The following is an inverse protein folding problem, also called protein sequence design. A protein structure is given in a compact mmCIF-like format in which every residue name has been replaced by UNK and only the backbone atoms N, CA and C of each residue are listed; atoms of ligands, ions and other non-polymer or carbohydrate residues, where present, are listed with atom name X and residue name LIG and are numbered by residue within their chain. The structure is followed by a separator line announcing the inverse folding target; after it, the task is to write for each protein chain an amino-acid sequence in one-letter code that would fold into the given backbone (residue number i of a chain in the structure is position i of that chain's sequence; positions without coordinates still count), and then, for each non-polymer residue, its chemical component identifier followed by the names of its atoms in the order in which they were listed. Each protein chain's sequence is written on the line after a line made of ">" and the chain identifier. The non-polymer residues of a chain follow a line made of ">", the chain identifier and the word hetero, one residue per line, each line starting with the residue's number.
data_IF_877682627323
#
_entry.id   IF_877682627323
#
_cell.length_a   1.000
_cell.length_b   1.000
_cell.length_c   1.000
_cell.angle_alpha   90.00
_cell.angle_beta   90.00
_cell.angle_gamma   90.00
#
_symmetry.space_group_name_H-M   'P 1'
#
loop_
_entity.id
_entity.type
_entity.pdbx_description
1 polymer ?
#
# COMPACT_ATOMS: atom_id res chain seq x y z
N UNK A 1 37.94 36.56 -57.40
CA UNK A 1 38.38 37.71 -57.16
C UNK A 1 38.69 37.87 -55.83
N UNK A 2 40.25 37.60 -55.30
CA UNK A 2 40.67 38.29 -54.11
C UNK A 2 39.79 37.81 -52.62
N UNK A 3 40.82 36.64 -51.72
CA UNK A 3 42.45 37.16 -51.66
C UNK A 3 42.58 37.15 -49.82
N UNK A 4 43.48 35.80 -49.31
CA UNK A 4 43.65 36.00 -47.81
C UNK A 4 44.54 37.36 -48.07
N UNK A 5 44.59 37.97 -46.49
CA UNK A 5 45.71 38.57 -45.97
C UNK A 5 45.38 38.70 -44.65
N UNK A 6 46.35 37.60 -44.07
CA UNK A 6 47.02 38.03 -42.77
C UNK A 6 47.30 39.40 -42.16
N UNK A 7 47.42 39.93 -40.83
CA UNK A 7 47.47 40.92 -40.75
C UNK A 7 48.11 40.76 -39.15
N UNK A 8 49.53 40.52 -39.24
CA UNK A 8 50.16 40.12 -37.96
C UNK A 8 49.83 41.13 -37.37
N UNK A 9 49.58 40.96 -35.05
CA UNK A 9 49.68 41.61 -34.43
C UNK A 9 51.05 42.08 -33.66
N UNK A 10 51.07 43.54 -34.32
CA UNK A 10 52.53 43.88 -33.55
C UNK A 10 51.97 44.48 -32.07
N UNK A 11 53.14 43.54 -31.94
CA UNK A 11 52.90 44.25 -29.82
C UNK A 11 53.38 45.44 -29.88
N UNK A 12 53.09 46.73 -29.73
CA UNK A 12 53.48 48.36 -29.26
C UNK A 12 53.65 47.88 -27.70
N UNK A 13 54.61 48.08 -26.70
CA UNK A 13 55.08 47.49 -25.30
C UNK A 13 54.52 49.75 -25.50
N UNK A 14 53.66 49.79 -24.74
CA UNK A 14 53.89 51.18 -24.45
C UNK A 14 54.34 50.73 -22.31
N UNK A 15 55.67 51.79 -22.95
CA UNK A 15 55.96 51.75 -21.19
C UNK A 15 54.78 52.84 -20.41
N UNK A 16 54.25 52.51 -19.26
CA UNK A 16 53.69 53.10 -18.45
C UNK A 16 55.08 53.24 -17.14
N UNK A 17 54.89 54.82 -16.56
CA UNK A 17 56.08 54.77 -15.69
C UNK A 17 55.26 54.56 -14.51
N UNK A 18 56.58 54.64 -13.41
CA UNK A 18 56.39 54.34 -12.26
C UNK A 18 54.71 55.27 -11.34
N UNK A 19 54.34 54.20 -9.94
CA UNK A 19 53.55 54.88 -9.11
C UNK A 19 52.59 55.50 -9.40
N UNK A 20 51.21 55.06 -9.64
CA UNK A 20 50.07 55.10 -9.39
C UNK A 20 49.44 53.86 -7.84
N UNK A 21 50.14 53.95 -6.70
CA UNK A 21 49.50 52.74 -6.33
C UNK A 21 48.04 52.98 -6.44
N UNK A 22 47.29 51.52 -6.61
CA UNK A 22 45.94 51.20 -6.75
C UNK A 22 46.28 50.58 -4.90
N UNK A 23 45.62 51.14 -4.48
CA UNK A 23 44.67 50.57 -3.15
C UNK A 23 44.02 49.64 -3.99
N UNK A 24 44.20 48.36 -4.08
CA UNK A 24 43.68 47.04 -4.55
C UNK A 24 42.83 46.69 -2.92
N UNK A 25 41.41 47.81 -2.39
CA UNK A 25 40.87 47.25 -1.36
C UNK A 25 41.34 45.65 -1.01
N UNK A 26 42.04 45.58 -0.53
CA UNK A 26 42.23 43.34 -0.46
C UNK A 26 41.00 43.32 0.64
N UNK A 27 39.62 43.15 -0.01
CA UNK A 27 38.40 42.84 0.16
C UNK A 27 39.17 41.01 0.87
N UNK A 28 38.90 40.80 1.62
CA UNK A 28 39.04 39.71 2.61
C UNK A 28 38.46 38.53 1.63
N UNK A 29 39.38 37.91 1.14
CA UNK A 29 39.25 36.56 0.54
C UNK A 29 38.52 35.38 1.41
N UNK A 30 37.79 35.42 1.84
CA UNK A 30 37.11 34.55 2.77
C UNK A 30 36.72 33.37 2.21
N UNK A 31 37.44 32.37 2.71
CA UNK A 31 37.37 30.93 1.68
C UNK A 31 36.07 30.06 2.17
N UNK A 32 35.63 29.71 1.57
CA UNK A 32 34.24 28.34 2.06
C UNK A 32 34.49 27.65 2.90
N UNK A 33 35.75 27.24 3.16
CA UNK A 33 36.23 26.74 4.76
C UNK A 33 36.34 27.64 5.76
N UNK A 34 36.28 28.57 5.62
CA UNK A 34 36.32 29.79 7.31
C UNK A 34 34.29 29.87 7.33
N UNK A 35 33.53 29.37 6.60
CA UNK A 35 31.89 29.25 7.01
C UNK A 35 32.13 28.51 8.14
N UNK A 36 30.92 28.64 8.90
CA UNK A 36 30.23 27.62 9.96
C UNK A 36 30.21 26.63 9.66
N UNK A 37 29.88 24.97 10.22
CA UNK A 37 29.62 24.14 9.44
C UNK A 37 28.04 23.79 8.75
N UNK A 38 27.30 24.98 10.21
CA UNK A 38 26.12 25.08 9.75
C UNK A 38 25.46 25.73 8.33
N UNK A 39 26.25 26.72 8.20
CA UNK A 39 26.29 27.67 6.92
C UNK A 39 26.47 26.25 5.77
N UNK A 40 28.09 25.65 5.56
CA UNK A 40 28.42 25.02 4.86
C UNK A 40 27.39 23.43 4.58
N UNK A 41 26.53 22.70 5.43
CA UNK A 41 25.40 21.89 5.72
C UNK A 41 24.00 22.49 4.57
N UNK A 42 23.97 23.54 5.08
CA UNK A 42 22.93 24.14 4.58
C UNK A 42 23.26 24.53 2.98
N UNK A 43 24.51 25.11 2.47
CA UNK A 43 25.01 25.13 1.26
C UNK A 43 24.44 23.74 0.35
N UNK A 44 25.06 23.01 1.20
CA UNK A 44 24.96 21.32 0.45
C UNK A 44 23.89 21.10 0.40
N UNK A 45 23.29 21.11 1.64
CA UNK A 45 21.77 20.93 1.01
C UNK A 45 20.87 21.61 -0.25
N UNK A 46 21.44 22.82 -0.93
CA UNK A 46 20.63 23.35 -1.72
C UNK A 46 21.00 23.04 -2.84
N UNK A 47 22.18 22.37 -3.24
CA UNK A 47 22.40 21.01 -4.34
C UNK A 47 21.14 20.27 -5.02
N UNK A 48 21.25 20.69 -6.23
CA UNK A 48 20.06 19.88 -6.51
C UNK A 48 20.25 18.40 -6.77
N UNK A 49 21.30 17.41 -7.28
CA UNK A 49 21.39 16.18 -7.18
C UNK A 49 22.28 15.54 -6.19
N UNK A 50 22.79 14.47 -5.94
CA UNK A 50 23.09 13.50 -5.03
C UNK A 50 24.53 13.29 -6.08
N UNK A 51 24.28 13.88 -7.10
CA UNK A 51 25.34 13.69 -7.59
C UNK A 51 26.11 15.04 -7.70
N UNK A 52 25.77 16.22 -7.38
CA UNK A 52 26.83 17.63 -7.16
C UNK A 52 27.24 17.47 -5.79
N UNK A 53 26.32 16.55 -4.81
CA UNK A 53 26.94 16.89 -3.34
C UNK A 53 28.30 15.66 -3.40
N UNK A 54 27.86 14.86 -4.33
CA UNK A 54 29.37 13.96 -4.09
C UNK A 54 30.93 14.52 -4.73
N UNK A 55 30.47 15.56 -6.17
CA UNK A 55 31.31 16.22 -6.26
C UNK A 55 32.18 17.12 -5.38
N UNK A 56 31.41 18.14 -5.05
CA UNK A 56 31.47 18.59 -3.86
C UNK A 56 32.40 18.19 -2.60
N UNK A 57 32.21 17.04 -2.01
CA UNK A 57 33.08 15.92 -1.36
C UNK A 57 33.98 15.49 -1.65
N UNK A 58 33.97 15.57 -3.21
CA UNK A 58 35.75 15.28 -3.74
C UNK A 58 36.62 16.51 -3.74
N UNK A 59 36.14 17.85 -3.79
CA UNK A 59 36.84 18.83 -3.96
C UNK A 59 38.27 19.21 -2.57
N UNK A 60 37.82 18.73 -1.18
CA UNK A 60 38.54 18.35 -0.32
C UNK A 60 37.97 17.42 1.05
N UNK A 61 39.02 17.04 1.42
CA UNK A 61 39.05 16.32 2.75
C UNK A 61 38.33 17.28 4.00
N UNK A 62 38.45 18.49 4.20
CA UNK A 62 38.23 18.94 5.47
C UNK A 62 36.55 19.42 4.91
N UNK A 63 36.12 19.87 3.96
CA UNK A 63 34.88 20.22 3.07
C UNK A 63 33.92 19.08 3.43
N UNK A 64 34.37 17.97 2.74
CA UNK A 64 33.70 16.50 3.10
C UNK A 64 33.62 16.10 4.56
N UNK A 65 34.58 16.43 5.49
CA UNK A 65 34.39 15.78 7.17
C UNK A 65 33.70 16.78 7.50
N UNK A 66 33.32 17.78 7.43
CA UNK A 66 32.26 19.23 7.73
C UNK A 66 31.11 19.13 7.13
N UNK A 67 30.65 18.72 5.91
CA UNK A 67 29.53 18.42 5.33
C UNK A 67 29.19 17.50 5.76
N UNK A 68 29.65 16.21 5.86
CA UNK A 68 28.92 14.82 5.69
C UNK A 68 29.25 14.55 7.20
N UNK A 69 29.59 15.11 8.25
CA UNK A 69 30.04 15.14 9.58
C UNK A 69 28.37 14.36 10.39
N UNK A 70 28.78 13.11 11.29
CA UNK A 70 27.32 12.19 11.75
C UNK A 70 26.35 12.91 11.91
N UNK A 71 26.77 14.14 12.45
CA UNK A 71 25.43 15.30 13.17
C UNK A 71 25.13 16.42 12.27
N UNK A 72 25.94 16.05 10.73
CA UNK A 72 24.86 17.01 9.56
C UNK A 72 23.65 16.98 9.65
N UNK A 73 23.02 18.06 9.49
CA UNK A 73 21.91 18.54 9.41
C UNK A 73 21.21 17.92 7.84
N UNK A 74 22.14 18.30 6.85
CA UNK A 74 21.81 17.78 5.38
C UNK A 74 21.22 16.98 5.08
N UNK A 75 21.31 15.24 5.84
CA UNK A 75 20.57 13.96 5.56
C UNK A 75 18.78 14.21 6.37
N UNK A 76 18.89 15.02 6.88
CA UNK A 76 17.33 14.78 7.22
C UNK A 76 16.88 16.29 6.49
N UNK A 77 17.21 17.09 5.89
CA UNK A 77 16.85 17.96 4.89
C UNK A 77 16.39 17.14 3.44
N UNK A 78 17.62 16.47 3.11
CA UNK A 78 17.41 15.59 2.07
C UNK A 78 16.33 14.41 2.25
N UNK A 79 16.16 13.53 3.58
CA UNK A 79 15.51 12.84 3.84
C UNK A 79 14.19 13.60 3.41
N UNK A 80 13.72 15.01 4.19
CA UNK A 80 12.89 15.00 4.67
C UNK A 80 12.04 16.08 2.81
N UNK A 81 13.11 16.11 1.96
CA UNK A 81 12.78 16.43 0.64
C UNK A 81 12.09 15.25 0.16
N UNK A 82 12.68 14.16 0.08
CA UNK A 82 12.19 13.24 -0.77
C UNK A 82 11.36 12.13 -0.18
N UNK A 83 11.29 11.71 0.97
CA UNK A 83 10.58 10.83 2.19
C UNK A 83 9.58 11.43 3.21
N UNK A 84 8.88 10.69 3.68
CA UNK A 84 8.10 11.24 4.76
C UNK A 84 8.94 10.86 6.06
N UNK A 85 9.17 12.17 7.07
CA UNK A 85 9.89 11.56 7.70
C UNK A 85 9.82 10.93 9.41
N UNK A 86 10.63 10.01 9.38
CA UNK A 86 10.14 9.31 10.71
C UNK A 86 10.48 10.41 12.09
N UNK A 87 9.42 9.59 13.28
CA UNK A 87 9.71 9.92 14.71
C UNK A 87 11.00 9.34 15.00
N UNK A 88 11.83 10.15 15.82
CA UNK A 88 12.65 9.83 17.01
C UNK A 88 14.64 9.49 16.04
N UNK A 89 14.36 9.17 14.71
CA UNK A 89 15.12 8.88 13.83
C UNK A 89 16.14 10.16 13.91
N UNK A 90 17.61 9.82 14.28
CA UNK A 90 18.89 10.39 13.95
C UNK A 90 19.68 10.97 12.81
N UNK A 91 20.54 11.77 12.46
CA UNK A 91 21.21 12.31 11.43
C UNK A 91 22.01 10.76 10.86
N UNK A 92 22.56 9.99 11.52
CA UNK A 92 23.26 8.78 10.82
C UNK A 92 22.14 7.67 10.18
N UNK A 93 21.20 7.28 11.11
CA UNK A 93 20.15 6.61 10.53
C UNK A 93 19.78 6.95 9.28
N UNK A 94 19.17 8.49 9.14
CA UNK A 94 18.52 8.75 8.07
C UNK A 94 19.22 9.07 7.24
N UNK A 95 20.87 9.17 6.78
CA UNK A 95 21.73 9.26 6.07
C UNK A 95 21.72 8.03 5.51
N UNK A 96 21.89 6.62 6.27
CA UNK A 96 22.03 5.65 6.19
C UNK A 96 21.03 4.80 5.07
N UNK A 97 19.85 4.94 5.40
CA UNK A 97 18.43 4.68 4.62
C UNK A 97 18.23 5.51 3.68
N UNK A 98 18.82 6.45 3.74
CA UNK A 98 18.51 7.81 2.39
C UNK A 98 19.44 7.08 1.09
N UNK A 99 20.73 6.95 1.71
CA UNK A 99 22.09 6.08 0.95
C UNK A 99 21.39 4.74 0.04
N UNK A 100 20.87 3.95 1.39
CA UNK A 100 20.48 2.71 0.61
C UNK A 100 18.96 2.71 -0.29
N UNK A 101 18.32 3.43 0.16
CA UNK A 101 17.55 3.45 -0.86
C UNK A 101 17.65 4.37 -2.20
N UNK A 102 18.39 5.43 -2.68
CA UNK A 102 18.97 6.08 -3.35
C UNK A 102 20.01 4.90 -4.26
N UNK A 103 20.47 4.17 -3.76
CA UNK A 103 21.30 2.75 -4.40
C UNK A 103 20.38 1.96 -4.95
N UNK A 104 19.38 1.19 -3.87
CA UNK A 104 18.53 -0.16 -3.50
C UNK A 104 17.75 0.23 -5.22
N UNK A 105 16.71 1.13 -4.76
CA UNK A 105 15.35 1.63 -5.71
C UNK A 105 15.78 1.90 -7.10
N UNK A 106 16.80 2.52 -7.69
CA UNK A 106 17.11 2.61 -9.05
C UNK A 106 16.96 1.27 -9.50
N UNK A 107 17.82 0.20 -9.40
CA UNK A 107 18.40 -0.74 -9.69
C UNK A 107 17.13 -1.78 -10.56
N UNK A 108 16.80 -2.13 -11.90
CA UNK A 108 16.11 -2.99 -12.58
C UNK A 108 15.94 -4.39 -12.22
N UNK A 109 15.36 -5.10 -10.93
CA UNK A 109 14.85 -6.58 -10.62
C UNK A 109 14.28 -7.25 -11.61
N UNK A 110 14.15 -8.37 -11.72
CA UNK A 110 13.73 -9.34 -12.86
C UNK A 110 12.70 -9.83 -11.85
N UNK A 111 11.44 -9.85 -11.90
CA UNK A 111 10.70 -10.76 -10.94
C UNK A 111 10.31 -11.45 -11.40
N UNK A 112 10.73 -12.29 -12.75
CA UNK A 112 10.20 -13.57 -13.40
C UNK A 112 10.64 -14.53 -12.89
N UNK A 113 12.25 -14.32 -12.35
CA UNK A 113 13.02 -15.90 -11.85
C UNK A 113 13.23 -15.72 -10.71
N UNK A 114 13.50 -16.88 -10.45
CA UNK A 114 13.89 -17.44 -9.11
C UNK A 114 14.14 -16.15 -8.36
N UNK A 115 14.08 -16.38 -6.86
CA UNK A 115 14.35 -15.55 -5.54
C UNK A 115 15.97 -15.30 -5.55
N UNK A 116 16.08 -14.14 -5.50
CA UNK A 116 17.74 -13.61 -5.70
C UNK A 116 17.89 -12.74 -4.42
N UNK A 117 19.40 -13.01 -4.21
CA UNK A 117 19.69 -11.33 -3.01
C UNK A 117 19.38 -10.42 -3.02
N UNK A 118 19.34 -10.06 -4.47
CA UNK A 118 19.28 -8.60 -5.10
C UNK A 118 17.49 -8.38 -5.16
N UNK A 119 16.68 -9.47 -5.12
CA UNK A 119 15.26 -9.30 -5.34
C UNK A 119 15.20 -9.20 -3.66
N UNK A 120 15.49 -9.85 -2.79
CA UNK A 120 15.18 -9.84 -1.44
C UNK A 120 15.84 -8.10 -0.66
N UNK A 121 16.91 -7.89 -0.94
CA UNK A 121 17.33 -6.74 -0.72
C UNK A 121 16.55 -5.32 -0.89
N UNK A 122 15.96 -5.78 -2.14
CA UNK A 122 15.43 -4.67 -3.39
C UNK A 122 13.76 -4.32 -2.49
N UNK A 123 13.31 -5.72 -1.91
CA UNK A 123 11.86 -5.80 -1.45
C UNK A 123 12.11 -5.32 0.28
N UNK A 124 12.91 -5.80 0.33
CA UNK A 124 13.36 -5.04 1.67
C UNK A 124 13.34 -3.67 2.53
N UNK A 125 13.46 -3.28 1.44
CA UNK A 125 13.71 -1.76 1.00
C UNK A 125 12.61 -0.93 0.64
N UNK A 126 11.86 -1.86 0.23
CA UNK A 126 10.38 -1.36 -0.31
C UNK A 126 9.54 -2.01 1.31
N UNK A 127 9.86 -3.02 1.49
CA UNK A 127 8.81 -3.17 2.79
C UNK A 127 9.29 -2.03 3.99
N UNK A 128 10.00 -1.87 4.30
CA UNK A 128 10.31 -0.37 5.20
C UNK A 128 9.52 1.14 4.87
N UNK A 129 9.83 0.87 3.27
CA UNK A 129 9.21 2.39 2.92
C UNK A 129 7.14 2.18 3.35
N UNK A 130 7.07 0.67 2.60
CA UNK A 130 5.80 0.94 2.81
C UNK A 130 4.90 0.73 4.13
N UNK A 131 5.73 0.27 4.99
CA UNK A 131 5.59 0.34 6.49
C UNK A 131 5.29 2.14 6.59
N UNK A 132 6.18 2.77 6.34
CA UNK A 132 6.57 4.10 6.53
C UNK A 132 5.59 4.76 6.77
N UNK A 133 4.91 4.56 5.16
CA UNK A 133 3.83 5.02 4.32
C UNK A 133 2.34 4.94 4.95
N UNK A 134 2.35 3.41 5.61
CA UNK A 134 1.07 3.12 6.27
C UNK A 134 0.76 3.71 7.63
N UNK A 135 2.42 3.44 8.38
CA UNK A 135 2.00 4.05 9.57
C UNK A 135 2.29 4.97 10.23
N UNK A 136 3.40 5.92 9.67
CA UNK A 136 3.74 7.53 10.04
C UNK A 136 2.44 8.26 9.89
N UNK A 137 2.31 9.57 10.50
CA UNK A 137 1.04 10.86 10.74
C UNK A 137 1.86 11.17 9.94
N UNK A 138 0.94 11.65 8.65
CA UNK A 138 0.96 12.79 7.46
C UNK A 138 1.50 13.78 7.94
N UNK A 139 2.05 14.91 7.39
CA UNK A 139 2.18 15.86 7.57
C UNK A 139 1.25 16.78 6.28
N UNK A 140 0.93 16.23 5.24
CA UNK A 140 0.36 16.91 4.56
C UNK A 140 -0.72 16.21 3.84
N UNK A 141 -1.35 16.19 3.02
CA UNK A 141 -2.55 14.98 2.24
C UNK A 141 -1.89 13.74 1.67
N UNK A 142 -0.93 14.09 0.69
CA UNK A 142 0.11 13.28 0.33
C UNK A 142 0.98 12.62 0.84
N UNK A 143 1.51 11.26 0.87
CA UNK A 143 2.80 11.04 1.26
C UNK A 143 3.94 11.12 0.63
N UNK A 144 4.99 11.11 0.87
CA UNK A 144 5.79 11.42 -0.10
C UNK A 144 6.89 10.16 -0.20
N UNK A 145 6.60 9.31 0.88
CA UNK A 145 7.69 8.11 0.42
C UNK A 145 6.48 6.78 -0.39
N UNK A 146 5.01 6.91 0.34
CA UNK A 146 4.43 6.18 -1.04
C UNK A 146 4.20 7.00 -2.40
N UNK A 147 4.45 8.13 -2.13
CA UNK A 147 4.79 8.53 -3.96
C UNK A 147 6.52 8.01 -4.66
N UNK A 148 6.80 8.05 -3.83
CA UNK A 148 8.51 7.47 -4.24
C UNK A 148 8.09 5.62 -4.66
N UNK A 149 7.17 4.79 -3.90
CA UNK A 149 6.82 3.57 -4.03
C UNK A 149 6.17 3.60 -5.43
N UNK A 150 5.34 4.32 -5.63
CA UNK A 150 4.68 4.21 -7.21
C UNK A 150 5.07 4.70 -8.09
N UNK A 151 6.20 6.03 -7.83
CA UNK A 151 7.47 5.91 -9.20
C UNK A 151 8.33 4.80 -8.97
N UNK A 152 8.42 4.33 -8.13
CA UNK A 152 9.68 2.79 -8.50
C UNK A 152 9.11 2.39 -9.21
N UNK A 153 7.30 1.51 -8.87
CA UNK A 153 6.77 0.35 -9.28
C UNK A 153 6.50 0.70 -10.86
N UNK A 154 6.76 2.13 -11.12
CA UNK A 154 6.48 2.29 -12.60
C UNK A 154 7.52 1.79 -13.43
N UNK A 155 8.67 1.81 -12.74
CA UNK A 155 9.75 1.10 -13.26
C UNK A 155 10.35 -0.25 -13.22
N UNK A 156 9.16 -1.15 -12.30
CA UNK A 156 9.12 -2.62 -11.74
C UNK A 156 8.25 -3.48 -11.99
N UNK A 157 8.62 -4.72 -12.29
CA UNK A 157 7.42 -6.02 -13.40
C UNK A 157 7.23 -6.46 -11.48
N UNK A 158 7.20 -5.77 -10.74
CA UNK A 158 6.86 -6.65 -9.65
C UNK A 158 5.26 -7.08 -9.55
N UNK A 159 4.45 -5.77 -10.17
CA UNK A 159 3.08 -6.14 -9.85
C UNK A 159 2.13 -6.94 -11.36
N UNK A 160 3.42 -7.26 -11.96
CA UNK A 160 3.27 -7.72 -13.26
C UNK A 160 3.44 -9.59 -13.38
N UNK A 161 3.94 -9.74 -11.45
CA UNK A 161 4.39 -11.11 -11.90
C UNK A 161 3.90 -11.13 -10.06
N UNK A 162 2.42 -11.46 -9.89
CA UNK A 162 1.87 -11.26 -8.54
C UNK A 162 2.35 -12.63 -7.78
N UNK A 163 2.46 -14.11 -8.66
CA UNK A 163 3.05 -15.30 -8.32
C UNK A 163 3.94 -15.58 -8.41
N UNK A 164 4.74 -17.15 -7.79
CA UNK A 164 5.76 -17.74 -7.93
C UNK A 164 5.82 -19.04 -7.27
N UNK A 165 6.19 -19.71 -7.84
CA UNK A 165 5.82 -21.35 -7.42
C UNK A 165 6.27 -21.28 -6.16
N UNK A 166 7.44 -20.68 -5.28
CA UNK A 166 7.87 -20.69 -3.82
C UNK A 166 8.22 -19.42 -3.27
N UNK A 167 7.11 -18.72 -3.37
CA UNK A 167 7.29 -17.35 -2.98
C UNK A 167 7.19 -17.09 -1.46
N UNK A 168 8.40 -16.13 -0.96
CA UNK A 168 8.31 -15.97 0.76
C UNK A 168 7.51 -15.14 1.17
N UNK A 169 7.55 -15.52 2.11
CA UNK A 169 6.23 -14.53 3.44
C UNK A 169 6.46 -13.17 2.51
N UNK A 170 7.83 -12.13 2.62
CA UNK A 170 7.95 -10.83 2.33
C UNK A 170 7.56 -10.51 0.87
N UNK A 171 7.90 -11.50 0.01
CA UNK A 171 7.21 -11.44 -1.34
C UNK A 171 5.62 -11.41 -1.56
N UNK A 172 4.52 -12.03 -0.83
CA UNK A 172 3.36 -12.01 -0.77
C UNK A 172 3.04 -11.06 0.43
N UNK A 173 3.33 -10.27 1.38
CA UNK A 173 3.25 -9.68 2.05
C UNK A 173 3.56 -7.83 1.81
N UNK A 174 4.27 -7.79 0.99
CA UNK A 174 4.51 -6.79 0.38
C UNK A 174 3.96 -6.73 -1.21
N UNK A 175 3.01 -7.63 -1.90
CA UNK A 175 2.47 -7.72 -2.76
C UNK A 175 0.90 -7.14 -2.85
N UNK A 176 0.77 -8.26 -1.19
CA UNK A 176 -1.00 -7.71 -0.62
C UNK A 176 -1.13 -6.16 0.00
N UNK A 177 0.11 -5.72 0.51
CA UNK A 177 -0.02 -4.42 0.79
C UNK A 177 -0.23 -3.29 -0.44
N UNK A 178 0.62 -4.02 -1.62
CA UNK A 178 0.56 -2.70 -2.66
C UNK A 178 -0.79 -2.99 -3.40
N UNK A 179 -1.74 -3.89 -2.85
CA UNK A 179 -3.29 -3.99 -3.14
C UNK A 179 -3.42 -2.71 -3.99
N UNK A 180 -3.78 -1.43 -3.65
CA UNK A 180 -4.09 -0.25 -3.78
C UNK A 180 -3.48 0.25 -5.02
N UNK A 181 -2.12 0.24 -5.16
CA UNK A 181 -1.18 0.47 -6.50
C UNK A 181 -1.34 -0.54 -7.35
N UNK A 182 -1.90 -1.84 -7.13
CA UNK A 182 -1.96 -2.71 -8.28
C UNK A 182 -3.45 -2.35 -9.07
N UNK A 183 -4.24 -1.76 -8.16
CA UNK A 183 -5.53 -1.83 -8.46
C UNK A 183 -5.42 0.15 -8.85
N UNK A 184 -4.59 0.86 -8.75
CA UNK A 184 -4.72 2.23 -9.61
C UNK A 184 -4.62 2.76 -10.92
N UNK A 185 -5.77 3.43 -11.68
CA UNK A 185 -6.01 3.42 -12.71
C UNK A 185 -4.98 4.69 -13.06
N UNK A 186 -4.70 5.51 -14.18
CA UNK A 186 -4.07 6.18 -14.66
C UNK A 186 -4.87 7.65 -14.48
N UNK A 187 -4.32 8.76 -14.33
CA UNK A 187 -5.45 9.92 -14.07
C UNK A 187 -5.78 10.58 -15.21
N UNK A 188 -4.71 10.34 -16.17
CA UNK A 188 -4.94 10.79 -17.57
C UNK A 188 -6.53 10.14 -18.24
N UNK A 189 -6.34 8.93 -18.24
CA UNK A 189 -7.72 8.22 -19.06
C UNK A 189 -8.50 7.64 -18.15
N UNK A 190 -8.08 7.00 -16.91
CA UNK A 190 -9.14 6.45 -15.95
C UNK A 190 -9.27 5.25 -16.45
N UNK A 191 -8.62 4.67 -17.04
CA UNK A 191 -8.62 3.32 -17.59
C UNK A 191 -7.60 2.38 -17.78
N UNK A 192 -6.38 3.07 -18.07
CA UNK A 192 -5.21 2.13 -18.14
C UNK A 192 -4.46 2.32 -16.43
N UNK A 193 -3.92 1.12 -16.53
CA UNK A 193 -3.68 1.03 -15.31
C UNK A 193 -1.92 2.39 -15.03
N UNK A 194 -1.47 2.67 -13.75
CA UNK A 194 -1.20 4.12 -13.40
C UNK A 194 0.24 3.60 -12.99
N UNK A 195 0.59 2.13 -12.85
CA UNK A 195 1.63 1.34 -12.79
C UNK A 195 1.80 -0.15 -13.51
N UNK A 196 3.51 -0.56 -14.12
CA UNK A 196 3.60 -1.76 -14.69
C UNK A 196 3.12 -3.04 -13.40
N UNK A 197 1.10 -2.96 -13.81
CA UNK A 197 0.60 -4.72 -13.63
C UNK A 197 -0.16 -5.26 -14.21
N UNK A 198 0.32 -5.96 -15.22
CA UNK A 198 -0.54 -6.46 -16.36
C UNK A 198 -0.36 -8.30 -15.31
N UNK A 199 -1.58 -8.50 -14.98
CA UNK A 199 -2.19 -9.69 -14.24
C UNK A 199 -2.56 -10.63 -15.62
N UNK A 200 -2.02 -11.56 -15.98
CA UNK A 200 -2.54 -12.68 -17.05
C UNK A 200 -3.31 -13.87 -16.09
N UNK A 201 -4.12 -14.15 -16.50
CA UNK A 201 -5.19 -15.27 -16.19
C UNK A 201 -3.95 -16.49 -15.68
N UNK A 202 -2.90 -16.53 -16.15
CA UNK A 202 -1.68 -17.78 -15.75
C UNK A 202 -1.10 -17.16 -14.23
N UNK A 203 -1.55 -16.34 -13.58
CA UNK A 203 -0.84 -15.86 -12.74
C UNK A 203 -1.79 -15.75 -11.20
N UNK A 204 -2.69 -16.35 -11.49
CA UNK A 204 -3.25 -17.22 -10.39
C UNK A 204 -4.13 -18.33 -11.17
N UNK A 205 -4.32 -19.48 -9.73
CA UNK A 205 -4.92 -20.64 -9.93
C UNK A 205 -6.64 -20.21 -9.14
N UNK A 206 -7.33 -20.56 -10.37
CA UNK A 206 -9.02 -20.61 -10.20
C UNK A 206 -9.40 -21.34 -9.46
N UNK A 207 -8.68 -22.68 -9.10
CA UNK A 207 -9.54 -23.67 -8.04
C UNK A 207 -9.11 -22.66 -6.81
N UNK A 208 -7.98 -22.53 -6.16
CA UNK A 208 -7.79 -22.10 -5.04
C UNK A 208 -9.04 -20.42 -4.79
N UNK A 209 -8.66 -19.24 -5.93
CA UNK A 209 -9.34 -18.36 -5.36
C UNK A 209 -11.37 -19.00 -5.10
N UNK A 210 -11.80 -20.01 -6.12
CA UNK A 210 -13.01 -20.05 -5.76
C UNK A 210 -13.34 -21.17 -4.48
N UNK A 211 -12.13 -21.52 -3.70
CA UNK A 211 -11.78 -23.07 -2.81
C UNK A 211 -12.50 -24.11 -3.59
N UNK A 212 -12.27 -24.16 -4.87
CA UNK A 212 -12.72 -25.73 -5.50
C UNK A 212 -12.03 -26.72 -4.51
N UNK A 213 -13.37 -27.78 -4.54
CA UNK A 213 -12.66 -28.94 -4.13
C UNK A 213 -12.31 -28.77 -2.52
N UNK A 214 -12.23 -27.88 -2.16
CA UNK A 214 -11.81 -27.77 -0.65
C UNK A 214 -13.00 -27.81 0.46
N UNK A 215 -12.72 -28.85 1.16
CA UNK A 215 -13.72 -29.17 2.58
C UNK A 215 -13.42 -27.63 3.46
N UNK A 216 -14.62 -26.97 3.85
CA UNK A 216 -14.81 -25.97 4.37
C UNK A 216 -14.67 -26.27 6.39
N UNK A 217 -13.64 -27.03 6.22
CA UNK A 217 -13.48 -27.53 7.63
C UNK A 217 -12.82 -26.78 8.58
N UNK A 218 -12.61 -25.80 9.58
CA UNK A 218 -12.05 -25.49 10.17
C UNK A 218 -11.98 -23.57 9.33
N UNK A 219 -11.08 -22.70 9.79
CA UNK A 219 -11.01 -21.10 9.72
C UNK A 219 -10.18 -20.90 8.53
N UNK A 220 -10.51 -20.42 7.24
CA UNK A 220 -9.68 -20.35 6.02
C UNK A 220 -8.76 -18.89 6.39
N UNK A 221 -9.05 -18.16 7.78
CA UNK A 221 -7.63 -17.52 7.77
C UNK A 221 -7.38 -17.47 9.25
N UNK A 222 -6.00 -18.26 9.91
CA UNK A 222 -5.47 -18.50 10.67
C UNK A 222 -5.07 -17.91 11.26
N UNK A 223 -5.29 -17.10 12.87
CA UNK A 223 -4.36 -16.41 13.12
C UNK A 223 -3.11 -16.51 13.46
N UNK A 224 -2.26 -18.17 13.85
CA UNK A 224 -0.70 -18.30 13.97
C UNK A 224 0.20 -18.27 12.81
N UNK A 225 -0.64 -19.03 12.08
CA UNK A 225 -0.28 -19.23 10.64
C UNK A 225 -0.88 -18.83 9.23
N UNK A 226 -1.28 -17.54 9.10
CA UNK A 226 -2.24 -17.11 8.41
C UNK A 226 -1.25 -17.66 6.78
N UNK A 227 -2.22 -18.03 5.70
CA UNK A 227 -1.48 -18.02 4.70
C UNK A 227 -1.70 -17.40 3.68
N UNK A 228 -0.46 -16.67 3.02
CA UNK A 228 -0.77 -15.42 2.25
C UNK A 228 -1.03 -15.81 0.44
N UNK A 229 -0.91 -17.19 0.45
CA UNK A 229 -1.21 -17.58 -0.59
C UNK A 229 -2.03 -17.65 -1.65
N UNK A 230 -3.28 -17.89 -0.85
CA UNK A 230 -4.68 -17.87 -1.70
C UNK A 230 -4.82 -17.05 -1.30
N UNK A 231 -4.88 -15.68 -0.71
CA UNK A 231 -5.07 -14.50 -0.57
C UNK A 231 -4.76 -13.55 -1.67
N UNK A 232 -3.06 -14.00 -2.40
CA UNK A 232 -2.54 -13.26 -2.99
C UNK A 232 -3.24 -13.48 -4.45
N UNK A 233 -3.66 -15.28 -4.84
CA UNK A 233 -4.72 -15.46 -5.59
C UNK A 233 -5.75 -14.75 -6.12
N UNK A 234 -6.15 -14.52 -4.88
CA UNK A 234 -7.80 -13.88 -4.52
C UNK A 234 -7.38 -12.38 -5.24
N UNK A 235 -6.24 -11.66 -4.79
CA UNK A 235 -5.95 -10.46 -4.72
C UNK A 235 -5.80 -10.38 -6.58
N UNK A 236 -4.95 -11.57 -7.10
CA UNK A 236 -4.31 -11.26 -8.57
C UNK A 236 -5.87 -11.48 -9.67
N UNK A 237 -6.73 -12.14 -9.24
CA UNK A 237 -8.31 -12.36 -9.58
C UNK A 237 -8.87 -10.83 -9.50
N UNK A 238 -8.87 -9.96 -8.22
CA UNK A 238 -9.36 -8.94 -8.20
C UNK A 238 -8.67 -8.00 -9.56
N UNK A 239 -7.65 -8.16 -9.32
CA UNK A 239 -6.57 -6.87 -10.21
C UNK A 239 -7.00 -7.45 -11.97
N UNK A 240 -7.05 -8.36 -12.04
CA UNK A 240 -7.74 -8.59 -13.76
C UNK A 240 -8.74 -8.80 -13.88
N UNK A 241 -9.58 -9.03 -13.05
CA UNK A 241 -11.04 -8.51 -13.38
C UNK A 241 -11.91 -7.09 -13.16
N UNK A 242 -10.79 -6.13 -12.42
CA UNK A 242 -11.33 -4.82 -12.16
C UNK A 242 -10.24 -3.85 -13.24
N UNK A 243 -9.30 -4.52 -13.62
CA UNK A 243 -8.13 -3.74 -14.87
C UNK A 243 -8.35 -4.20 -16.54
N UNK A 244 -8.87 -5.03 -16.33
CA UNK A 244 -8.69 -5.68 -17.94
C UNK A 244 -10.10 -5.35 -18.25
N UNK A 245 -10.70 -4.56 -19.48
CA UNK A 245 -11.67 -4.89 -20.22
C UNK A 245 -11.99 -6.24 -20.64
N UNK A 246 -10.79 -7.06 -21.41
CA UNK A 246 -11.27 -8.55 -22.09
C UNK A 246 -11.99 -9.39 -20.75
N UNK A 247 -12.12 -9.07 -19.81
CA UNK A 247 -12.59 -10.30 -18.60
C UNK A 247 -14.35 -9.60 -19.02
N UNK A 248 -14.54 -9.16 -19.70
CA UNK A 248 -16.08 -8.63 -19.20
C UNK A 248 -16.61 -9.01 -18.04
N UNK A 249 -16.45 -8.38 -16.60
CA UNK A 249 -17.13 -8.62 -15.77
C UNK A 249 -16.75 -7.02 -14.92
N UNK A 250 -15.95 -6.84 -13.98
CA UNK A 250 -15.87 -5.63 -13.37
C UNK A 250 -15.50 -4.19 -13.59
N UNK A 251 -14.41 -4.54 -15.03
CA UNK A 251 -13.90 -3.38 -15.51
C UNK A 251 -14.83 -1.91 -15.72
N UNK A 252 -15.73 -1.94 -16.28
CA UNK A 252 -16.19 -0.71 -16.63
C UNK A 252 -17.02 0.08 -15.68
N UNK A 253 -17.47 -1.48 -14.57
CA UNK A 253 -17.51 -0.22 -13.46
C UNK A 253 -16.90 0.42 -12.37
N UNK A 254 -16.04 -0.65 -12.43
CA UNK A 254 -14.89 0.06 -11.97
C UNK A 254 -14.31 1.28 -12.62
N UNK A 255 -13.70 1.21 -13.68
CA UNK A 255 -12.97 2.57 -14.22
C UNK A 255 -14.26 4.12 -14.02
N UNK A 256 -15.33 3.43 -14.04
CA UNK A 256 -16.55 4.67 -13.66
C UNK A 256 -16.21 5.11 -12.22
N UNK A 257 -15.57 4.35 -11.22
CA UNK A 257 -15.52 4.70 -10.16
C UNK A 257 -15.15 6.20 -10.03
N UNK A 258 -15.46 7.28 -9.22
CA UNK A 258 -14.39 8.53 -8.92
C UNK A 258 -13.66 8.02 -8.11
N UNK A 259 -12.06 9.00 -8.17
CA UNK A 259 -11.02 8.78 -7.66
C UNK A 259 -11.14 8.57 -6.40
N UNK A 260 -12.10 9.57 -5.44
CA UNK A 260 -11.82 9.00 -4.12
C UNK A 260 -12.86 7.87 -3.76
N UNK A 261 -13.60 7.54 -4.63
CA UNK A 261 -14.36 6.21 -4.48
C UNK A 261 -13.32 4.81 -4.72
N UNK A 262 -11.95 5.11 -5.13
CA UNK A 262 -11.03 3.77 -5.47
C UNK A 262 -10.64 3.85 -4.31
N UNK A 263 -9.76 2.17 -4.52
CA UNK A 263 -9.34 1.53 -3.80
C UNK A 263 -8.01 2.77 -3.05
N UNK A 264 -7.59 3.02 -1.47
CA UNK A 264 -6.63 3.54 -1.06
C UNK A 264 -5.81 2.97 0.11
N UNK A 265 -4.36 3.01 -0.28
CA UNK A 265 -3.59 2.91 0.72
C UNK A 265 -4.07 2.70 2.30
N UNK A 266 -3.99 4.05 2.73
CA UNK A 266 -4.06 4.41 3.95
C UNK A 266 -5.62 5.54 4.06
N UNK A 267 -5.56 5.56 5.36
CA UNK A 267 -7.17 6.39 5.80
C UNK A 267 -6.42 7.93 6.38
N UNK A 268 -6.97 8.83 5.84
CA UNK A 268 -6.15 10.37 5.76
C UNK A 268 -6.02 10.77 6.97
N UNK A 269 -6.83 10.22 8.34
CA UNK A 269 -6.36 10.99 9.54
C UNK A 269 -5.70 9.67 10.33
N UNK A 270 -4.44 9.04 9.85
CA UNK A 270 -3.78 7.83 10.35
C UNK A 270 -4.69 7.04 11.51
N UNK A 271 -5.74 7.09 12.12
CA UNK A 271 -6.52 6.01 12.57
C UNK A 271 -6.77 4.84 12.22
N UNK A 272 -5.73 3.93 12.05
CA UNK A 272 -5.80 2.49 11.32
C UNK A 272 -6.94 1.59 12.31
N UNK A 273 -6.86 2.13 13.89
CA UNK A 273 -7.21 1.01 14.70
C UNK A 273 -8.63 1.12 14.63
N UNK A 274 -9.29 2.09 14.00
CA UNK A 274 -11.04 2.31 14.06
C UNK A 274 -11.63 1.39 12.85
N UNK A 275 -12.45 0.60 12.51
CA UNK A 275 -13.05 -0.32 11.64
C UNK A 275 -13.80 1.03 10.91
N UNK A 276 -13.64 1.03 9.75
CA UNK A 276 -14.61 1.96 8.70
C UNK A 276 -16.24 1.75 8.82
N UNK A 277 -16.86 2.94 8.89
CA UNK A 277 -18.66 2.18 8.85
C UNK A 277 -19.07 2.09 7.09
N UNK A 278 -18.12 2.37 5.91
CA UNK A 278 -18.63 2.36 4.76
C UNK A 278 -17.56 1.72 3.85
N UNK A 279 -18.00 0.68 3.06
CA UNK A 279 -16.98 -0.26 2.48
C UNK A 279 -18.14 -0.78 1.09
N UNK A 280 -16.87 -0.14 0.14
CA UNK A 280 -17.42 -0.28 -1.41
C UNK A 280 -16.96 -1.50 -1.87
N UNK A 281 -17.58 -2.35 -2.54
CA UNK A 281 -17.07 -3.74 -3.61
C UNK A 281 -17.96 -3.72 -4.74
N UNK A 282 -18.39 -4.66 -4.55
CA UNK A 282 -20.00 -5.04 -5.98
C UNK A 282 -20.81 -4.32 -5.31
N UNK A 283 -21.33 -3.95 -4.02
CA UNK A 283 -22.07 -3.53 -3.06
C UNK A 283 -21.48 -2.63 -2.19
N UNK A 284 -22.40 -2.28 -1.36
CA UNK A 284 -22.13 -1.34 -0.29
C UNK A 284 -22.24 -1.80 1.38
N UNK A 285 -21.18 -1.43 1.48
CA UNK A 285 -21.57 -2.28 3.26
C UNK A 285 -21.85 -1.16 4.06
N UNK A 286 -22.55 -0.62 4.87
CA UNK A 286 -22.92 -0.15 6.24
C UNK A 286 -22.76 -0.27 7.48
N UNK A 287 -21.59 -0.56 8.15
CA UNK A 287 -21.14 -1.56 9.33
C UNK A 287 -20.91 -0.33 10.64
N UNK A 288 -21.45 -0.88 11.78
CA UNK A 288 -21.34 0.21 12.76
C UNK A 288 -20.72 -1.06 14.05
N UNK A 289 -19.58 -0.52 15.34
CA UNK A 289 -19.54 -1.88 16.44
C UNK A 289 -20.93 -1.32 17.13
N UNK A 290 -21.11 -3.27 17.33
CA UNK A 290 -21.96 -3.80 18.08
C UNK A 290 -21.90 -4.87 19.28
N UNK A 291 -23.06 -5.06 19.54
CA UNK A 291 -23.21 -6.48 20.95
C UNK A 291 -22.58 -7.09 20.20
N UNK A 292 -21.74 -8.31 20.93
CA UNK A 292 -22.03 -10.03 20.57
C UNK A 292 -23.09 -9.93 20.05
N UNK A 293 -22.49 -10.94 18.88
CA UNK A 293 -23.77 -11.78 18.45
C UNK A 293 -22.84 -12.17 17.01
N UNK A 294 -23.08 -13.75 17.04
CA UNK A 294 -22.60 -14.17 16.14
C UNK A 294 -23.50 -15.69 16.16
N UNK A 295 -24.47 -15.69 15.11
CA UNK A 295 -24.88 -17.22 15.44
C UNK A 295 -24.18 -18.46 15.48
N UNK A 296 -24.93 -19.48 15.84
CA UNK A 296 -24.16 -20.93 16.13
C UNK A 296 -24.03 -21.89 14.48
N UNK A 297 -24.75 -21.61 14.17
CA UNK A 297 -25.06 -22.11 12.47
C UNK A 297 -23.17 -21.58 11.50
N UNK A 298 -22.90 -20.51 12.19
CA UNK A 298 -22.45 -19.50 11.03
C UNK A 298 -20.54 -20.22 12.18
N UNK A 299 -21.04 -20.03 13.74
CA UNK A 299 -19.77 -20.62 14.19
C UNK A 299 -19.01 -22.09 13.50
N UNK A 300 -19.88 -22.83 13.26
CA UNK A 300 -19.71 -24.07 12.86
C UNK A 300 -18.97 -23.85 11.42
N UNK A 301 -19.02 -22.94 10.66
CA UNK A 301 -18.85 -22.85 9.37
C UNK A 301 -17.16 -21.72 9.59
N UNK A 302 -17.44 -20.86 10.18
CA UNK A 302 -16.32 -19.75 10.96
C UNK A 302 -16.41 -19.81 11.96
N UNK A 303 -15.38 -20.57 12.96
CA UNK A 303 -15.16 -20.23 13.87
C UNK A 303 -14.55 -18.96 14.25
N UNK A 304 -15.22 -19.19 16.08
CA UNK A 304 -14.62 -17.69 16.31
C UNK A 304 -12.83 -18.34 16.79
N UNK A 305 -12.05 -17.45 16.47
CA UNK A 305 -10.69 -17.67 17.40
C UNK A 305 -10.27 -17.73 18.99
N UNK A 306 -10.05 -18.75 19.53
CA UNK A 306 -10.07 -18.65 20.90
C UNK A 306 -9.08 -18.22 21.53
N UNK A 307 -8.10 -17.37 21.10
CA UNK A 307 -6.71 -16.86 21.77
C UNK A 307 -6.70 -15.92 23.04
N UNK A 308 -5.87 -15.88 23.96
CA UNK A 308 -6.28 -15.48 25.17
C UNK A 308 -5.94 -13.63 24.93
N UNK A 309 -5.72 -13.62 23.97
CA UNK A 309 -4.88 -12.29 23.60
C UNK A 309 -5.84 -11.70 22.40
N UNK A 310 -6.70 -12.49 21.88
CA UNK A 310 -7.50 -12.33 21.14
C UNK A 310 -8.41 -10.78 21.31
N UNK A 311 -8.51 -9.36 20.43
CA UNK A 311 -9.40 -8.39 20.60
C UNK A 311 -10.37 -8.87 19.29
N UNK A 312 -11.24 -8.64 20.10
CA UNK A 312 -13.12 -9.00 18.98
C UNK A 312 -13.53 -7.82 19.20
N UNK A 313 -13.88 -7.50 17.73
CA UNK A 313 -15.23 -6.02 17.92
C UNK A 313 -16.43 -6.95 17.02
N UNK A 314 -17.52 -6.44 17.27
CA UNK A 314 -18.65 -7.40 16.90
C UNK A 314 -19.21 -5.97 15.85
N UNK A 315 -20.12 -6.10 15.32
CA UNK A 315 -20.23 -5.16 14.26
C UNK A 315 -21.75 -5.76 13.41
N UNK A 316 -22.94 -5.09 13.13
CA UNK A 316 -23.96 -5.00 12.34
C UNK A 316 -23.98 -3.62 11.56
N UNK A 317 -24.98 -3.77 10.62
CA UNK A 317 -24.95 -3.16 9.23
C UNK A 317 -26.12 -3.49 8.16
N UNK A 318 -25.96 -2.79 6.96
CA UNK A 318 -26.56 -3.23 6.24
C UNK A 318 -25.89 -2.91 4.53
N UNK A 319 -25.92 -4.12 3.63
CA UNK A 319 -26.04 -3.95 2.48
C UNK A 319 -26.82 -2.62 1.39
N UNK A 320 -26.16 -2.40 0.34
CA UNK A 320 -26.97 -1.13 -0.41
C UNK A 320 -26.33 -1.64 -1.91
N UNK A 321 -26.98 -1.45 -2.82
CA UNK A 321 -26.34 -1.51 -4.31
C UNK A 321 -26.04 -0.09 -4.58
N UNK A 322 -25.21 -0.15 -5.46
CA UNK A 322 -24.28 1.01 -6.17
C UNK A 322 -25.35 1.83 -6.68
N UNK A 323 -26.32 1.50 -7.00
CA UNK A 323 -27.36 2.72 -7.40
C UNK A 323 -28.34 3.23 -6.52
N UNK A 324 -28.13 3.24 -4.83
CA UNK A 324 -28.80 3.52 -3.70
C UNK A 324 -30.37 2.81 -3.71
N UNK A 325 -30.16 1.59 -4.50
CA UNK A 325 -31.91 1.03 -4.12
C UNK A 325 -31.48 0.12 -2.93
N UNK A 326 -32.19 0.17 -2.00
CA UNK A 326 -32.18 -0.59 -0.76
C UNK A 326 -32.48 -2.03 -0.82
N UNK A 327 -31.28 -3.03 -0.95
CA UNK A 327 -30.76 -4.23 -0.77
C UNK A 327 -30.70 -3.80 0.67
N UNK A 328 -31.51 -4.01 1.82
CA UNK A 328 -31.84 -3.73 3.06
C UNK A 328 -31.13 -4.67 3.58
N UNK A 329 -30.02 -5.53 2.97
CA UNK A 329 -29.98 -6.57 3.90
C UNK A 329 -29.15 -6.75 4.76
N UNK A 330 -29.82 -7.07 6.00
CA UNK A 330 -29.20 -7.35 7.15
C UNK A 330 -27.88 -7.88 7.33
N UNK A 331 -26.39 -7.02 7.88
CA UNK A 331 -25.32 -7.48 8.03
C UNK A 331 -24.60 -7.38 9.16
N UNK A 332 -24.21 -8.55 10.06
CA UNK A 332 -23.71 -8.93 11.07
C UNK A 332 -22.27 -9.26 10.90
N UNK A 333 -21.04 -9.24 11.97
CA UNK A 333 -20.12 -10.28 12.23
C UNK A 333 -19.05 -9.69 13.34
N UNK A 334 -18.17 -9.91 13.00
CA UNK A 334 -17.18 -9.42 13.96
C UNK A 334 -15.34 -9.25 13.22
N UNK A 335 -14.27 -8.50 13.74
CA UNK A 335 -12.94 -8.57 13.49
C UNK A 335 -12.05 -9.01 14.67
N UNK A 336 -11.07 -9.92 14.53
CA UNK A 336 -10.41 -9.68 15.30
C UNK A 336 -8.84 -9.46 14.78
N UNK A 337 -8.28 -9.09 15.73
CA UNK A 337 -6.96 -8.28 15.47
C UNK A 337 -6.00 -9.47 15.55
N UNK A 338 -5.02 -10.01 14.00
CA UNK A 338 -3.83 -10.81 14.61
C UNK A 338 -2.63 -10.32 14.71
N UNK A 339 -2.41 -10.71 16.12
CA UNK A 339 -1.30 -10.06 16.78
C UNK A 339 -0.08 -10.43 16.28
N UNK A 340 0.43 -11.41 15.55
CA UNK A 340 1.82 -11.88 14.84
C UNK A 340 1.48 -11.02 13.25
N UNK A 341 3.03 -10.37 13.24
CA UNK A 341 3.37 -9.82 11.78
C UNK A 341 3.55 -10.84 11.37
N UNK A 342 3.06 -10.21 9.88
CA UNK A 342 3.20 -11.24 9.19
C UNK A 342 4.32 -10.31 7.65
N UNK A 343 5.32 -11.25 7.60
CA UNK A 343 6.42 -10.55 6.12
C UNK A 343 6.53 -9.32 7.15
N UNK A 344 6.77 -8.88 8.28
CA UNK A 344 7.50 -7.33 8.89
C UNK A 344 5.94 -6.76 9.08
N UNK A 345 5.06 -6.94 8.50
CA UNK A 345 3.97 -6.30 8.54
C UNK A 345 2.84 -6.53 9.59
N UNK A 346 2.63 -5.49 10.56
CA UNK A 346 2.05 -5.62 11.90
C UNK A 346 0.06 -5.28 11.01
N UNK A 347 -0.30 -5.37 12.01
CA UNK A 347 -2.17 -4.60 11.76
C UNK A 347 -2.99 -5.24 10.80
N UNK A 348 -2.66 -6.79 10.75
CA UNK A 348 -3.57 -7.73 10.26
C UNK A 348 -4.58 -8.51 11.22
N UNK A 349 -5.98 -8.50 10.52
CA UNK A 349 -6.85 -8.46 10.96
C UNK A 349 -7.65 -9.20 10.39
N UNK A 350 -8.71 -10.41 11.09
CA UNK A 350 -9.48 -11.04 10.36
C UNK A 350 -10.71 -10.65 10.64
N UNK A 351 -11.38 -11.01 8.99
CA UNK A 351 -12.46 -10.07 9.41
C UNK A 351 -13.82 -11.14 8.42
N UNK A 352 -14.73 -11.42 9.58
CA UNK A 352 -15.88 -12.02 9.42
C UNK A 352 -17.41 -12.01 9.11
N UNK A 353 -18.21 -11.94 8.30
CA UNK A 353 -20.01 -11.29 8.33
C UNK A 353 -20.31 -11.95 7.74
N UNK A 354 -21.85 -11.82 8.00
CA UNK A 354 -22.35 -12.56 6.90
C UNK A 354 -23.67 -11.26 6.44
N UNK A 355 -24.41 -11.62 5.14
CA UNK A 355 -25.36 -11.12 4.51
C UNK A 355 -26.66 -12.53 4.76
N UNK A 356 -27.63 -11.52 5.06
CA UNK A 356 -28.98 -12.41 4.87
C UNK A 356 -30.00 -11.85 4.31
N UNK A 357 -30.75 -12.30 3.42
CA UNK A 357 -32.01 -11.96 2.59
C UNK A 357 -33.01 -12.08 3.38
N UNK A 358 -34.08 -11.87 4.16
CA UNK A 358 -35.38 -11.68 4.66
C UNK A 358 -36.45 -13.12 4.03
N UNK A 359 -37.06 -13.63 4.25
CA UNK A 359 -37.89 -14.12 3.25
C UNK A 359 -39.34 -13.13 3.20
N UNK A 360 -39.89 -13.08 2.60
CA UNK A 360 -41.11 -12.05 1.89
C UNK A 360 -42.59 -12.64 2.78
N UNK A 361 -42.48 -13.96 3.61
CA UNK A 361 -43.28 -14.58 4.05
C UNK A 361 -43.73 -14.10 5.94
N UNK A 362 -42.75 -13.00 5.53
CA UNK A 362 -42.48 -12.03 7.35
C UNK A 362 -42.92 -10.74 7.57
N UNK A 363 -44.03 -10.75 7.32
CA UNK A 363 -44.74 -8.95 7.14
C UNK A 363 -45.52 -8.77 8.19
N UNK A 364 -46.12 -9.64 8.81
CA UNK A 364 -47.14 -8.98 10.07
C UNK A 364 -46.99 -9.83 11.91
N UNK A 365 -45.40 -9.90 12.20
CA UNK A 365 -46.09 -9.59 13.60
C UNK A 365 -44.60 -8.83 14.66
N UNK A 366 -45.29 -7.95 15.02
CA UNK A 366 -44.43 -6.72 16.19
C UNK A 366 -43.04 -7.17 16.70
N UNK A 367 -42.38 -5.80 15.94
CA UNK A 367 -41.56 -4.59 17.00
C UNK A 367 -40.94 -5.44 18.01
N UNK A 368 -39.93 -6.95 17.83
CA UNK A 368 -38.90 -7.50 19.16
C UNK A 368 -38.53 -8.81 17.89
N UNK A 369 -37.59 -7.54 17.07
CA UNK A 369 -36.70 -8.36 16.21
C UNK A 369 -35.14 -9.53 16.97
N UNK A 370 -35.76 -10.37 17.54
CA UNK A 370 -35.08 -11.56 17.69
C UNK A 370 -34.50 -12.89 16.68
N UNK A 371 -33.28 -11.67 16.16
CA UNK A 371 -32.74 -12.95 15.18
C UNK A 371 -32.37 -14.06 15.39
N UNK A 372 -33.42 -15.10 15.30
CA UNK A 372 -33.11 -16.41 15.87
C UNK A 372 -32.96 -17.13 14.89
N UNK A 373 -31.92 -17.73 14.68
CA UNK A 373 -31.06 -18.69 14.00
C UNK A 373 -30.47 -19.59 14.62
N UNK A 374 -31.65 -19.77 15.79
CA UNK A 374 -31.69 -21.29 16.34
C UNK A 374 -31.89 -22.50 15.58
N UNK A 375 -31.26 -23.38 14.96
CA UNK A 375 -31.53 -24.35 14.35
C UNK A 375 -31.97 -25.46 15.79
N UNK A 376 -33.12 -25.96 16.10
CA UNK A 376 -33.60 -26.92 16.39
C UNK A 376 -35.41 -27.40 16.73
N UNK A 377 -35.88 -26.08 15.94
CA UNK A 377 -36.96 -26.02 15.74
C UNK A 377 -37.44 -25.73 13.83
N UNK A 378 -37.76 -27.16 13.31
CA UNK A 378 -37.91 -27.24 11.44
C UNK A 378 -38.15 -25.99 11.02
N UNK A 379 -38.33 -24.30 11.00
CA UNK A 379 -38.67 -23.13 10.64
C UNK A 379 -37.04 -22.84 10.14
N UNK A 380 -36.35 -23.27 9.12
CA UNK A 380 -35.69 -23.38 7.93
C UNK A 380 -35.77 -22.06 7.00
N UNK A 381 -36.70 -21.26 7.83
CA UNK A 381 -37.63 -20.50 6.11
C UNK A 381 -37.18 -18.84 6.42
N UNK A 382 -36.71 -18.37 7.71
CA UNK A 382 -36.28 -16.96 8.33
C UNK A 382 -35.84 -16.29 7.52
N UNK A 383 -34.64 -16.79 6.56
CA UNK A 383 -34.07 -16.18 5.29
C UNK A 383 -34.12 -17.13 4.43
N UNK A 384 -34.14 -16.18 3.43
CA UNK A 384 -34.04 -16.40 1.69
C UNK A 384 -33.25 -17.56 1.66
N UNK A 385 -31.46 -16.24 1.56
CA UNK A 385 -30.00 -16.95 1.88
C UNK A 385 -29.41 -16.67 2.85
N UNK A 386 -28.12 -16.95 3.02
CA UNK A 386 -27.11 -16.57 3.86
C UNK A 386 -25.84 -16.43 3.37
N UNK A 387 -25.30 -15.36 3.14
CA UNK A 387 -23.65 -15.45 3.07
C UNK A 387 -22.95 -14.90 3.58
N UNK A 388 -21.77 -16.10 3.79
CA UNK A 388 -20.86 -15.78 4.95
C UNK A 388 -19.58 -15.74 4.19
N UNK A 389 -18.47 -14.94 4.78
CA UNK A 389 -17.84 -13.86 4.55
C UNK A 389 -16.72 -14.19 5.33
N UNK A 390 -15.08 -14.66 5.21
CA UNK A 390 -14.00 -14.60 5.82
C UNK A 390 -12.91 -14.28 5.37
N UNK A 391 -12.20 -12.98 5.86
CA UNK A 391 -11.18 -12.73 4.91
C UNK A 391 -10.24 -12.04 6.22
N UNK A 392 -9.38 -11.15 4.90
CA UNK A 392 -8.25 -10.44 5.79
C UNK A 392 -9.09 -8.86 5.76
N UNK A 393 -8.58 -7.97 6.93
CA UNK A 393 -8.14 -6.65 6.40
C UNK A 393 -6.64 -6.36 6.34
N UNK A 394 -6.32 -6.00 5.11
CA UNK A 394 -4.98 -5.78 4.83
C UNK A 394 -4.02 -4.21 6.03
N UNK A 395 -2.93 -4.71 6.26
CA UNK A 395 -1.86 -3.56 6.57
C UNK A 395 -2.65 -2.06 5.91
N UNK A 396 -2.84 -1.27 6.81
CA UNK A 396 -3.54 0.10 6.66
C UNK A 396 -4.73 0.15 6.77
N UNK A 397 -5.55 -0.70 6.76
CA UNK A 397 -6.83 -0.89 7.40
C UNK A 397 -8.06 -0.25 6.34
N UNK A 398 -7.70 -0.39 4.40
CA UNK A 398 -8.60 0.45 3.35
C UNK A 398 -9.15 -0.54 2.83
N UNK A 399 -8.70 -1.96 2.62
CA UNK A 399 -8.69 -2.96 1.59
C UNK A 399 -9.31 -4.14 2.38
N UNK A 400 -9.82 -4.77 2.74
CA UNK A 400 -10.42 -6.06 2.69
C UNK A 400 -10.89 -7.44 2.08
N UNK A 401 -10.12 -8.47 1.46
CA UNK A 401 -10.04 -9.87 0.88
C UNK A 401 -10.35 -10.79 1.58
N UNK A 402 -11.19 -11.78 0.72
CA UNK A 402 -11.36 -12.88 1.29
C UNK A 402 -12.08 -14.09 0.32
N UNK A 403 -12.86 -14.61 1.24
CA UNK A 403 -13.68 -15.94 0.49
C UNK A 403 -15.30 -15.85 0.47
N UNK A 404 -16.11 -15.77 0.52
CA UNK A 404 -17.40 -15.94 0.44
C UNK A 404 -18.04 -17.27 0.56
N UNK A 405 -19.33 -17.95 1.14
CA UNK A 405 -19.80 -18.72 0.72
C UNK A 405 -21.36 -19.05 1.44
N UNK A 406 -21.95 -19.85 0.62
CA UNK A 406 -23.61 -20.28 1.18
C UNK A 406 -23.51 -20.86 2.64
N UNK A 407 -23.94 -20.36 3.65
CA UNK A 407 -24.09 -21.43 4.80
C UNK A 407 -25.39 -21.60 4.70
N UNK A 408 -25.86 -21.89 4.10
CA UNK A 408 -27.41 -22.66 3.79
C UNK A 408 -27.30 -24.18 2.42
N UNK A 409 -26.64 -24.23 1.97
CA UNK A 409 -26.21 -24.76 1.01
C UNK A 409 -24.89 -25.06 0.57
N UNK A 410 -24.46 -25.60 1.31
CA UNK A 410 -22.63 -26.18 1.83
C UNK A 410 -22.33 -26.53 0.71
N UNK A 411 -23.09 -27.81 0.18
CA UNK A 411 -23.12 -28.74 -0.90
C UNK A 411 -22.94 -28.25 -2.06
N UNK A 412 -23.52 -26.90 -2.47
CA UNK A 412 -24.00 -26.34 -3.64
C UNK A 412 -22.53 -25.36 -3.84
N UNK A 413 -22.31 -24.90 -5.17
CA UNK A 413 -21.33 -24.67 -5.60
C UNK A 413 -20.75 -22.76 -5.19
N UNK A 414 -21.46 -22.62 -4.36
CA UNK A 414 -22.12 -21.12 -3.70
C UNK A 414 -20.84 -20.79 -2.89
N UNK A 415 -19.55 -20.37 -3.17
CA UNK A 415 -18.28 -19.58 -2.79
C UNK A 415 -17.53 -19.09 -4.21
N UNK A 416 -17.05 -18.17 -3.48
CA UNK A 416 -16.37 -17.58 -4.45
C UNK A 416 -15.30 -16.26 -3.70
N UNK A 417 -14.35 -15.04 -4.03
CA UNK A 417 -13.51 -14.42 -3.94
C UNK A 417 -14.50 -13.18 -3.64
N UNK A 418 -14.30 -12.34 -2.80
CA UNK A 418 -14.63 -10.99 -2.63
C UNK A 418 -13.56 -10.00 -2.25
N UNK A 419 -13.56 -8.75 -2.27
CA UNK A 419 -12.82 -7.71 -2.17
C UNK A 419 -13.59 -6.96 -1.76
N UNK A 420 -13.46 -5.66 -0.93
CA UNK A 420 -13.97 -4.49 -0.82
C UNK A 420 -12.89 -3.45 0.22
N UNK A 421 -13.03 -2.30 -0.16
CA UNK A 421 -12.25 -1.37 0.02
C UNK A 421 -13.32 -0.12 0.63
N UNK A 422 -12.82 0.54 1.69
CA UNK A 422 -12.76 1.77 2.56
C UNK A 422 -12.88 2.93 1.74
N UNK A 423 -14.28 3.62 1.67
CA UNK A 423 -14.53 4.49 1.02
C UNK A 423 -14.93 6.28 2.08
#
# INVERSE_FOLDING_TARGET
>A
MNGAMDRQLVTKRTKMGPDEDIEVVTGMRRSLLELPNEILQRIAGFLPADQDLRNLNLVCRELRDRVLAPESTLWRTRFNEKYDLPKGRNYAELKMEYQTRAIVLPQTIDFRQEASEHQTLWLEVLQGMLLESLTLPLRSDVSKTYERIRETLTKSDLLEHPWREDPSERFCTVQLCLTSLALTLDPADATTPAVRNKCTRSKYDIATVYSHEDKLDGPFIDHENLDLAPLLHIRSFWQRHLLNKAEQTYHESFARLAEALRPQARKANGDSSILSVSWLGYYYLHIEPDKPFWPDQCKRIIPLHDGPNTIRTYLRGTQSTLNGDPADNPVFGFTETIARPYGGFPGWTRICFAICEESDDISDQDDEMAMVVDADDGSDDTYRWVHGYEGVILPGGRIKLGRWMDLKNMDASGRGPFIFWDV
#
